data_IF_684973036076
#
_entry.id   IF_684973036076
#
_cell.length_a   1.000
_cell.length_b   1.000
_cell.length_c   1.000
_cell.angle_alpha   90.00
_cell.angle_beta   90.00
_cell.angle_gamma   90.00
#
_symmetry.space_group_name_H-M   'P 1'
#
loop_
_entity.id
_entity.type
_entity.pdbx_description
1 polymer ?
#
# COMPACT_ATOMS: atom_id res chain seq x y z
N UNK A 1 -13.46 13.17 -3.94
CA UNK A 1 -11.98 14.09 -4.90
C UNK A 1 -12.85 15.69 -5.21
N UNK A 2 -11.52 16.17 -5.19
CA UNK A 2 -11.61 17.68 -5.64
C UNK A 2 -11.06 18.00 -6.71
N UNK A 3 -11.74 18.12 -8.13
CA UNK A 3 -11.22 18.14 -9.59
C UNK A 3 -10.67 19.65 -9.35
N UNK A 4 -11.24 20.49 -8.83
CA UNK A 4 -10.51 22.19 -9.35
C UNK A 4 -9.36 22.44 -8.84
N UNK A 5 -8.49 22.75 -10.23
CA UNK A 5 -7.45 22.76 -10.51
C UNK A 5 -6.30 22.00 -11.46
N UNK A 6 -7.33 20.54 -11.39
CA UNK A 6 -6.93 19.89 -12.58
C UNK A 6 -6.35 20.83 -13.87
N UNK A 7 -5.12 20.06 -14.64
CA UNK A 7 -4.09 20.78 -15.11
C UNK A 7 -3.35 22.25 -15.28
N UNK A 8 -3.70 22.71 -13.79
CA UNK A 8 -3.21 23.92 -13.50
C UNK A 8 -2.37 23.46 -12.18
N UNK A 9 -2.73 22.77 -11.31
CA UNK A 9 -2.03 23.11 -10.08
C UNK A 9 -1.93 21.28 -9.71
N UNK A 10 -3.20 20.70 -10.17
CA UNK A 10 -3.26 19.13 -9.97
C UNK A 10 -3.13 18.49 -11.39
N UNK A 11 -2.25 17.13 -10.96
CA UNK A 11 -2.45 16.38 -12.27
C UNK A 11 -3.86 15.77 -12.03
N UNK A 12 -4.42 15.55 -13.25
CA UNK A 12 -5.69 14.22 -13.32
C UNK A 12 -5.84 13.64 -14.31
N UNK A 13 -6.16 12.75 -14.01
CA UNK A 13 -6.33 11.71 -15.14
C UNK A 13 -7.78 11.07 -14.80
N UNK A 14 -8.61 10.75 -15.81
CA UNK A 14 -9.88 10.28 -15.79
C UNK A 14 -10.52 9.83 -17.05
N UNK A 15 -11.88 8.56 -16.80
CA UNK A 15 -12.10 7.62 -17.46
C UNK A 15 -13.15 7.77 -17.25
N UNK A 16 -14.29 7.35 -18.05
CA UNK A 16 -14.18 8.27 -19.73
C UNK A 16 -13.37 9.58 -19.35
N UNK A 17 -12.86 10.25 -20.87
CA UNK A 17 -12.79 10.86 -20.37
C UNK A 17 -13.81 12.03 -20.48
N UNK A 18 -13.57 13.17 -19.21
CA UNK A 18 -14.35 14.20 -18.92
C UNK A 18 -15.79 13.72 -18.25
N UNK A 19 -15.72 12.55 -17.30
CA UNK A 19 -16.25 12.42 -16.53
C UNK A 19 -16.23 13.02 -15.49
N UNK A 20 -16.76 12.96 -14.27
CA UNK A 20 -17.24 13.57 -12.68
C UNK A 20 -16.88 12.24 -12.25
N UNK A 21 -15.43 13.10 -11.22
CA UNK A 21 -14.83 11.97 -10.27
C UNK A 21 -15.71 11.65 -9.32
N UNK A 22 -16.85 11.90 -8.61
CA UNK A 22 -17.82 12.03 -7.69
C UNK A 22 -19.16 11.39 -8.22
N UNK A 23 -19.03 11.00 -9.57
CA UNK A 23 -20.57 10.71 -9.85
C UNK A 23 -20.49 9.46 -11.20
N UNK A 24 -19.54 9.47 -11.92
CA UNK A 24 -19.47 8.53 -13.19
C UNK A 24 -18.28 8.30 -13.70
N UNK A 25 -17.25 8.76 -13.01
CA UNK A 25 -15.47 8.16 -13.89
C UNK A 25 -15.63 6.40 -13.20
N UNK A 26 -15.16 5.60 -14.19
CA UNK A 26 -15.18 4.12 -13.71
C UNK A 26 -13.42 4.31 -13.34
N UNK A 27 -12.23 4.98 -13.56
CA UNK A 27 -11.33 5.37 -13.09
C UNK A 27 -11.09 6.83 -13.22
N UNK A 28 -10.33 7.37 -11.70
CA UNK A 28 -9.81 8.67 -11.94
C UNK A 28 -8.67 8.60 -10.96
N UNK A 29 -7.59 9.48 -10.64
CA UNK A 29 -6.76 9.95 -10.08
C UNK A 29 -6.31 11.37 -10.37
N UNK A 30 -5.87 11.88 -8.72
CA UNK A 30 -5.63 13.26 -9.02
C UNK A 30 -4.76 13.10 -8.27
N UNK A 31 -3.61 13.75 -8.48
CA UNK A 31 -2.60 14.00 -7.80
C UNK A 31 -2.13 15.84 -7.39
N UNK A 32 -1.61 16.02 -6.39
CA UNK A 32 -1.56 17.35 -6.00
C UNK A 32 -0.67 17.69 -4.81
N UNK A 33 0.21 18.37 -4.92
CA UNK A 33 1.18 18.71 -4.35
C UNK A 33 0.89 19.39 -2.91
N UNK A 34 0.86 18.73 -1.36
CA UNK A 34 0.61 19.45 -0.52
C UNK A 34 1.24 20.20 0.25
N UNK A 35 2.25 19.97 0.78
CA UNK A 35 3.78 20.41 1.39
C UNK A 35 5.37 20.01 0.77
N UNK A 36 6.73 20.02 1.59
CA UNK A 36 7.64 19.32 1.54
C UNK A 36 7.86 18.16 1.34
N UNK A 37 8.22 18.08 0.01
CA UNK A 37 8.53 16.70 -0.26
C UNK A 37 7.06 15.56 -0.33
N UNK A 38 5.80 16.44 0.06
CA UNK A 38 4.45 15.26 -0.08
C UNK A 38 3.36 15.34 -1.18
N UNK A 39 3.01 14.60 -1.63
CA UNK A 39 1.84 14.41 -2.59
C UNK A 39 0.76 13.94 -1.90
N UNK A 40 -0.78 14.22 -2.04
CA UNK A 40 -1.26 14.15 -2.04
C UNK A 40 -2.33 13.03 -2.89
N UNK A 41 -2.35 12.29 -2.96
CA UNK A 41 -3.35 11.08 -4.15
C UNK A 41 -4.31 10.99 -3.94
N UNK A 42 -5.72 11.24 -4.81
CA UNK A 42 -6.91 10.62 -4.82
C UNK A 42 -7.34 10.03 -5.78
N UNK A 43 -7.63 8.79 -5.43
CA UNK A 43 -8.39 7.70 -6.45
C UNK A 43 -9.46 7.44 -6.08
N UNK A 44 -10.01 7.28 -7.81
CA UNK A 44 -11.46 6.39 -7.66
C UNK A 44 -11.27 5.01 -8.48
N UNK A 45 -12.52 4.15 -8.44
CA UNK A 45 -12.67 3.24 -9.55
C UNK A 45 -14.46 2.72 -9.19
N UNK A 46 -14.37 2.68 -9.79
CA UNK A 46 -15.67 1.59 -9.97
C UNK A 46 -15.91 0.11 -9.63
N UNK A 47 -16.37 -0.21 -8.74
CA UNK A 47 -16.29 -1.50 -8.53
C UNK A 47 -16.81 -2.03 -9.37
N UNK A 48 -15.67 -4.11 -9.65
CA UNK A 48 -16.04 -4.45 -10.06
C UNK A 48 -17.46 -5.81 -9.64
N UNK A 49 -18.01 -6.03 -10.91
CA UNK A 49 -19.47 -6.56 -10.80
C UNK A 49 -18.98 -8.24 -11.45
N UNK A 50 -19.29 -9.51 -11.19
CA UNK A 50 -19.95 -9.50 -9.87
C UNK A 50 -18.72 -9.15 -8.89
N UNK A 51 -19.12 -8.93 -7.14
CA UNK A 51 -17.82 -8.43 -6.80
C UNK A 51 -17.09 -9.24 -6.26
N UNK A 52 -15.72 -9.00 -6.13
CA UNK A 52 -14.27 -9.46 -5.96
C UNK A 52 -14.00 -8.97 -4.35
N UNK A 53 -12.81 -9.92 -4.10
CA UNK A 53 -12.61 -10.28 -2.47
C UNK A 53 -12.43 -8.97 -2.35
N UNK A 54 -10.58 -8.67 -3.26
CA UNK A 54 -9.83 -7.11 -3.39
C UNK A 54 -9.82 -6.82 -4.61
N UNK A 55 -10.14 -5.62 -4.34
CA UNK A 55 -10.19 -5.05 -5.63
C UNK A 55 -9.07 -3.27 -5.57
N UNK A 56 -7.99 -3.55 -6.56
CA UNK A 56 -7.01 -2.13 -6.11
C UNK A 56 -7.57 -1.23 -7.71
N UNK A 57 -7.20 0.11 -7.00
CA UNK A 57 -6.70 1.24 -8.06
C UNK A 57 -5.37 1.65 -7.86
N UNK A 58 -4.67 1.78 -9.14
CA UNK A 58 -3.43 1.97 -8.85
C UNK A 58 -3.10 3.20 -9.93
N UNK A 59 -2.02 3.82 -9.89
CA UNK A 59 -1.39 4.68 -10.43
C UNK A 59 0.49 4.06 -10.49
N UNK A 60 0.77 4.53 -11.54
CA UNK A 60 2.25 4.61 -11.96
C UNK A 60 2.70 5.70 -12.46
N UNK A 61 4.07 5.55 -11.91
CA UNK A 61 4.99 6.80 -12.97
C UNK A 61 6.18 5.98 -14.08
N UNK A 62 6.20 6.75 -14.99
CA UNK A 62 6.71 5.59 -15.75
C UNK A 62 7.40 6.99 -16.76
N UNK A 63 8.98 6.53 -17.67
CA UNK A 63 9.63 7.37 -18.51
C UNK A 63 8.99 7.34 -19.94
N UNK A 64 8.32 6.31 -20.07
CA UNK A 64 7.49 6.53 -21.18
C UNK A 64 5.39 5.81 -20.99
N UNK A 65 5.08 5.67 -22.35
CA UNK A 65 3.78 5.63 -22.27
C UNK A 65 3.03 4.27 -22.54
N UNK A 66 4.12 3.53 -21.92
CA UNK A 66 3.70 1.87 -21.85
C UNK A 66 4.02 1.45 -20.47
N UNK A 67 3.08 0.07 -20.37
CA UNK A 67 3.72 -0.40 -18.96
C UNK A 67 4.65 -1.29 -19.40
N UNK A 68 5.61 -1.08 -17.90
CA UNK A 68 6.48 -2.26 -18.13
C UNK A 68 8.11 -1.75 -17.42
N UNK A 69 8.25 -0.03 -16.90
CA UNK A 69 9.20 -0.25 -16.29
C UNK A 69 8.85 0.91 -15.74
N UNK A 70 7.89 0.87 -14.32
CA UNK A 70 7.23 1.34 -13.80
C UNK A 70 7.33 1.67 -12.36
N UNK A 71 7.46 2.73 -11.84
CA UNK A 71 7.39 2.50 -10.14
C UNK A 71 5.23 3.12 -10.08
N UNK A 72 4.99 1.90 -8.98
CA UNK A 72 3.78 1.76 -9.08
C UNK A 72 3.56 2.20 -7.59
N UNK A 73 2.30 2.73 -7.27
CA UNK A 73 1.73 3.02 -6.07
C UNK A 73 0.27 2.36 -6.18
N UNK A 74 -0.40 1.56 -5.42
CA UNK A 74 -1.41 0.50 -5.64
C UNK A 74 -2.11 0.91 -3.98
N UNK A 75 -3.74 1.21 -4.36
CA UNK A 75 -4.14 1.28 -3.21
C UNK A 75 -5.40 -0.16 -3.17
N UNK A 76 -5.34 -0.89 -2.03
CA UNK A 76 -6.37 -2.04 -2.66
C UNK A 76 -6.96 -1.96 -1.53
N UNK A 77 -8.74 -2.21 -1.41
CA UNK A 77 -9.63 -2.35 -0.65
C UNK A 77 -10.10 -3.54 -0.81
N UNK A 78 -9.95 -4.30 0.62
CA UNK A 78 -10.93 -5.88 0.59
C UNK A 78 -12.05 -5.09 1.25
N UNK A 79 -12.93 -6.36 0.42
CA UNK A 79 -14.41 -6.63 1.02
C UNK A 79 -14.40 -7.87 2.05
N UNK A 80 -14.43 -7.14 3.58
CA UNK A 80 -14.28 -8.55 4.44
C UNK A 80 -15.48 -9.15 5.13
N UNK A 81 -16.64 -8.39 4.05
CA UNK A 81 -17.99 -8.65 4.42
C UNK A 81 -18.37 -7.89 4.85
N UNK A 82 -20.13 -7.57 4.91
CA UNK A 82 -21.12 -6.64 5.36
C UNK A 82 -20.91 -5.87 6.78
N UNK A 83 -20.19 -6.75 7.62
CA UNK A 83 -19.97 -6.49 9.14
C UNK A 83 -18.25 -6.02 9.51
N UNK A 84 -17.78 -6.23 8.59
CA UNK A 84 -16.33 -5.85 9.31
C UNK A 84 -16.03 -4.46 8.45
N UNK A 85 -16.76 -4.23 6.90
CA UNK A 85 -16.52 -2.33 6.68
C UNK A 85 -15.20 -2.78 5.56
N UNK A 86 -14.82 -1.85 5.26
CA UNK A 86 -13.43 -1.76 3.96
C UNK A 86 -12.29 -1.49 4.83
N UNK A 87 -11.34 -1.91 4.47
CA UNK A 87 -9.75 -1.58 4.96
C UNK A 87 -9.13 -1.56 3.85
N UNK A 88 -9.07 -0.27 3.78
CA UNK A 88 -7.76 0.56 2.88
C UNK A 88 -6.20 -0.02 3.01
N UNK A 89 -5.52 -0.34 2.35
CA UNK A 89 -4.02 -0.78 1.91
C UNK A 89 -3.46 -0.03 1.05
N UNK A 90 -2.17 0.85 1.01
CA UNK A 90 -1.71 0.96 0.24
C UNK A 90 -0.36 0.41 0.17
N UNK A 91 0.17 -0.20 -1.16
CA UNK A 91 1.18 -0.67 -1.38
C UNK A 91 2.30 0.22 -2.58
N UNK A 92 3.64 -0.04 -2.13
CA UNK A 92 4.83 0.35 -3.21
C UNK A 92 4.61 -0.87 -4.19
N UNK A 93 4.48 -0.63 -5.73
CA UNK A 93 4.73 -1.92 -6.32
C UNK A 93 5.37 -1.63 -7.65
N UNK A 94 6.41 -2.65 -8.54
CA UNK A 94 7.07 -2.30 -9.80
C UNK A 94 6.85 -3.00 -10.91
N UNK A 95 6.40 -1.97 -12.16
CA UNK A 95 5.58 -3.26 -13.26
C UNK A 95 7.41 -3.45 -13.86
N UNK A 96 7.85 -5.21 -14.22
CA UNK A 96 8.52 -5.13 -14.95
C UNK A 96 7.90 -5.99 -15.57
N UNK A 97 7.93 -5.26 -17.72
CA UNK A 97 7.63 -5.70 -18.06
C UNK A 97 6.18 -5.85 -18.81
N UNK A 98 4.78 -6.53 -18.28
CA UNK A 98 3.74 -6.92 -18.31
C UNK A 98 2.97 -7.79 -16.72
N UNK A 99 4.17 -7.91 -15.90
CA UNK A 99 3.85 -8.22 -14.74
C UNK A 99 3.82 -7.40 -13.90
N UNK A 100 3.28 -6.85 -12.30
CA UNK A 100 3.55 -6.53 -11.57
C UNK A 100 4.47 -6.87 -9.86
N UNK A 101 4.99 -6.46 -9.46
CA UNK A 101 5.27 -7.28 -8.30
C UNK A 101 5.19 -6.56 -7.44
N UNK A 102 4.61 -6.08 -5.73
CA UNK A 102 5.15 -5.38 -5.13
C UNK A 102 5.87 -5.50 -4.22
N UNK A 103 6.12 -3.86 -3.82
CA UNK A 103 7.77 -4.08 -3.09
C UNK A 103 7.50 -3.95 -1.45
N UNK A 104 8.49 -4.86 -0.82
CA UNK A 104 8.15 -5.00 0.58
C UNK A 104 8.77 -4.06 1.59
N UNK A 105 7.39 -3.32 2.14
CA UNK A 105 7.95 -2.24 3.07
C UNK A 105 7.66 -2.58 4.62
N UNK A 106 8.82 -2.12 5.91
CA UNK A 106 7.99 -2.65 6.78
C UNK A 106 7.38 -1.65 7.13
N UNK A 107 6.70 -1.67 8.61
CA UNK A 107 5.96 -0.56 9.48
C UNK A 107 6.61 0.52 9.00
N UNK A 108 8.10 0.94 10.13
CA UNK A 108 8.45 2.11 9.89
C UNK A 108 8.59 2.66 8.44
N UNK A 109 9.24 2.05 7.23
CA UNK A 109 9.32 2.41 5.98
C UNK A 109 7.63 2.79 5.40
N UNK A 110 6.68 2.39 5.81
CA UNK A 110 5.02 2.46 5.27
C UNK A 110 5.03 3.84 5.84
N UNK A 111 5.08 3.86 7.02
CA UNK A 111 4.74 5.14 7.42
C UNK A 111 5.87 6.49 7.74
N UNK A 112 6.89 6.41 6.74
CA UNK A 112 7.68 7.07 6.44
C UNK A 112 6.91 7.57 4.87
N UNK A 113 6.74 6.76 4.14
CA UNK A 113 6.44 6.70 2.70
C UNK A 113 4.75 7.19 2.42
N UNK A 114 3.89 6.75 3.75
CA UNK A 114 2.56 6.98 3.14
C UNK A 114 2.07 7.68 4.63
N UNK A 115 1.15 8.56 4.53
CA UNK A 115 0.36 9.28 5.72
C UNK A 115 -1.35 9.48 5.30
N UNK A 116 -2.00 9.60 6.07
CA UNK A 116 -3.25 10.28 5.49
C UNK A 116 -3.99 8.95 5.02
N UNK A 117 -3.98 7.80 5.35
CA UNK A 117 -5.04 6.50 4.23
C UNK A 117 -6.11 6.75 4.60
N UNK A 118 -7.04 7.01 3.78
CA UNK A 118 -8.47 6.90 4.06
C UNK A 118 -9.10 6.18 2.29
N UNK A 119 -10.27 5.06 2.83
CA UNK A 119 -10.66 4.19 1.80
C UNK A 119 -11.53 3.68 1.90
N UNK A 120 -12.76 4.09 1.19
CA UNK A 120 -14.53 3.33 1.39
C UNK A 120 -15.06 2.85 -0.14
N UNK A 121 -15.73 2.29 0.48
CA UNK A 121 -16.82 2.03 -1.28
C UNK A 121 -18.05 2.88 -0.97
N UNK A 122 -17.99 3.44 -1.87
CA UNK A 122 -19.41 4.03 -1.34
C UNK A 122 -20.60 4.25 -2.95
N UNK A 123 -21.60 4.17 -2.87
CA UNK A 123 -22.52 4.30 -4.30
C UNK A 123 -21.34 3.43 -5.17
N UNK A 124 -21.16 2.30 -5.34
CA UNK A 124 -20.18 1.27 -6.21
C UNK A 124 -18.67 1.77 -6.29
N UNK A 125 -18.40 2.52 -5.76
CA UNK A 125 -16.94 2.77 -6.14
C UNK A 125 -16.09 2.70 -4.70
N UNK A 126 -15.30 2.28 -5.34
CA UNK A 126 -13.77 2.49 -4.29
C UNK A 126 -13.36 4.01 -4.55
N UNK A 127 -12.96 4.39 -3.30
CA UNK A 127 -12.38 5.80 -2.74
C UNK A 127 -11.24 5.24 -2.29
N UNK A 128 -9.77 6.03 -2.97
CA UNK A 128 -8.88 6.01 -1.57
C UNK A 128 -8.12 7.51 -2.11
N UNK A 129 -7.65 7.57 -0.63
CA UNK A 129 -6.83 8.98 -0.68
C UNK A 129 -6.18 8.61 0.20
N UNK A 130 -4.80 9.40 -0.49
CA UNK A 130 -3.42 9.08 0.83
C UNK A 130 -2.46 10.06 0.69
N UNK A 131 -1.64 10.60 2.02
CA UNK A 131 -0.17 11.68 1.43
C UNK A 131 1.40 10.56 0.85
N UNK A 132 1.62 10.65 0.13
CA UNK A 132 3.08 9.98 -0.28
C UNK A 132 3.68 10.61 -0.22
N UNK A 133 5.66 10.33 0.16
CA UNK A 133 6.75 11.10 -0.66
C UNK A 133 6.84 11.29 -1.95
N UNK A 134 7.13 11.90 -2.32
CA UNK A 134 7.77 12.22 -3.63
C UNK A 134 9.31 11.94 -3.54
N UNK A 135 10.27 12.17 -3.05
CA UNK A 135 11.78 11.81 -3.02
C UNK A 135 11.49 10.93 -1.36
N UNK A 136 11.48 9.41 -1.96
CA UNK A 136 11.21 8.29 -0.71
C UNK A 136 12.54 8.79 0.10
N UNK A 137 11.88 8.96 1.50
CA UNK A 137 13.35 8.69 2.28
C UNK A 137 13.76 7.47 2.83
N UNK A 138 12.91 6.37 2.51
CA UNK A 138 13.02 5.01 2.88
C UNK A 138 14.45 4.41 1.44
N UNK A 139 15.10 3.27 2.31
CA UNK A 139 15.73 2.40 1.08
C UNK A 139 14.97 2.43 -0.95
N UNK A 140 16.07 2.62 -1.63
CA UNK A 140 15.38 2.28 -2.72
C UNK A 140 15.11 0.75 -3.59
N UNK A 141 15.34 -0.37 -2.52
CA UNK A 141 14.79 -1.58 -2.69
C UNK A 141 15.35 -1.87 -4.27
N UNK A 142 16.72 -2.05 -3.75
CA UNK A 142 17.60 -2.28 -5.42
C UNK A 142 16.92 -1.23 -6.57
N UNK A 143 16.76 -0.80 -6.62
CA UNK A 143 15.67 0.15 -7.37
C UNK A 143 14.51 0.30 -7.75
N UNK A 144 14.03 -0.42 -7.16
CA UNK A 144 12.25 -0.46 -7.21
C UNK A 144 11.68 0.90 -6.53
N UNK A 145 12.16 1.23 -5.36
CA UNK A 145 11.32 2.53 -5.10
C UNK A 145 11.90 3.47 -5.66
N UNK A 146 10.87 4.67 -6.64
CA UNK A 146 11.62 5.67 -7.14
C UNK A 146 11.84 7.11 -6.48
N UNK A 147 12.61 8.06 -6.92
CA UNK A 147 12.34 9.39 -6.62
C UNK A 147 11.66 9.95 -7.75
N UNK A 148 10.02 10.03 -7.26
CA UNK A 148 9.26 11.04 -8.17
C UNK A 148 9.51 12.46 -8.75
N UNK A 149 11.32 12.66 -8.13
CA UNK A 149 11.54 13.77 -9.29
C UNK A 149 12.27 14.06 -10.34
N UNK A 150 11.51 14.73 -11.18
CA UNK A 150 11.46 14.83 -12.92
C UNK A 150 10.31 14.59 -13.68
N UNK A 151 10.49 14.93 -14.73
CA UNK A 151 9.28 14.57 -16.00
C UNK A 151 8.47 12.92 -16.17
N UNK A 152 7.65 12.65 -15.50
CA UNK A 152 7.19 11.06 -15.79
C UNK A 152 5.67 11.42 -16.49
N UNK A 153 5.32 10.31 -17.29
CA UNK A 153 4.29 9.63 -18.02
C UNK A 153 3.63 9.12 -16.50
N UNK A 154 2.49 9.46 -16.16
CA UNK A 154 1.48 8.91 -15.21
C UNK A 154 0.52 8.15 -15.97
N UNK A 155 0.37 6.99 -15.36
CA UNK A 155 -0.92 6.26 -15.50
C UNK A 155 -1.82 5.71 -14.55
N UNK A 156 -3.02 4.83 -14.49
CA UNK A 156 -3.97 5.04 -14.09
C UNK A 156 -4.85 3.50 -14.60
N UNK A 157 -4.91 2.64 -13.02
CA UNK A 157 -5.33 1.15 -13.17
C UNK A 157 -6.82 0.88 -12.65
N UNK A 158 -7.48 0.02 -12.96
CA UNK A 158 -7.89 -1.16 -11.63
C UNK A 158 -8.08 -2.27 -12.07
N UNK A 159 -8.55 -3.20 -10.82
CA UNK A 159 -8.66 -4.31 -11.29
C UNK A 159 -8.79 -5.31 -10.13
N UNK A 160 -9.40 -6.61 -10.24
CA UNK A 160 -9.33 -7.08 -9.02
C UNK A 160 -7.33 -7.54 -8.24
N UNK A 161 -7.64 -7.79 -7.34
CA UNK A 161 -6.42 -8.40 -6.57
C UNK A 161 -6.58 -9.38 -5.68
N UNK A 162 -5.23 -9.77 -4.94
CA UNK A 162 -5.11 -10.69 -4.22
C UNK A 162 -4.22 -10.75 -2.93
N UNK A 163 -3.77 -11.18 -1.74
CA UNK A 163 -3.58 -11.08 -0.84
C UNK A 163 -1.46 -10.52 -1.31
N UNK A 164 -1.31 -10.93 -2.28
CA UNK A 164 0.19 -10.73 -2.32
C UNK A 164 0.36 -9.87 -3.65
N UNK A 165 -0.50 -9.88 -4.31
CA UNK A 165 -0.45 -9.36 -6.11
C UNK A 165 -1.48 -8.78 -6.37
N UNK A 166 -1.50 -8.06 -7.48
CA UNK A 166 -2.28 -7.81 -8.46
C UNK A 166 -2.75 -8.24 -9.67
N UNK A 167 -4.33 -8.42 -10.49
CA UNK A 167 -4.35 -9.00 -11.89
C UNK A 167 -4.19 -7.93 -12.60
N UNK A 168 -4.27 -8.64 -13.93
CA UNK A 168 -4.08 -8.04 -14.88
C UNK A 168 -5.61 -6.87 -15.15
N UNK A 169 -5.30 -5.82 -15.41
CA UNK A 169 -6.20 -4.23 -15.74
C UNK A 169 -6.79 -4.86 -17.23
N UNK A 170 -8.24 -4.13 -17.04
CA UNK A 170 -8.92 -4.62 -18.45
C UNK A 170 -8.37 -4.35 -19.56
N UNK A 171 -8.38 -5.41 -20.36
CA UNK A 171 -6.95 -4.69 -22.13
C UNK A 171 -8.01 -4.56 -23.39
N UNK A 172 -8.99 -4.87 -23.42
CA UNK A 172 -9.65 -4.62 -24.01
C UNK A 172 -9.92 -2.68 -24.28
N UNK A 173 -9.22 -2.04 -25.40
CA UNK A 173 -9.10 -0.59 -25.56
C UNK A 173 -10.06 0.39 -25.50
N UNK A 174 -11.28 -0.67 -25.94
CA UNK A 174 -12.60 0.17 -26.12
C UNK A 174 -13.36 0.01 -24.89
N UNK A 175 -13.14 -0.72 -23.53
CA UNK A 175 -13.28 -0.39 -22.23
C UNK A 175 -13.26 0.70 -21.59
N UNK A 176 -14.55 1.02 -20.96
CA UNK A 176 -14.13 2.21 -20.07
C UNK A 176 -13.30 1.49 -18.89
N UNK A 177 -12.91 0.43 -18.69
CA UNK A 177 -12.16 0.28 -17.37
C UNK A 177 -10.61 0.59 -18.16
N UNK A 178 -10.48 0.09 -19.28
CA UNK A 178 -9.01 0.14 -20.03
C UNK A 178 -8.33 1.26 -19.06
N UNK A 179 -6.93 0.73 -18.91
CA UNK A 179 -6.31 2.19 -18.16
C UNK A 179 -6.15 3.35 -18.70
N UNK A 180 -5.59 4.21 -18.04
CA UNK A 180 -5.68 5.42 -18.80
C UNK A 180 -4.01 6.35 -18.80
N UNK A 181 -3.24 6.33 -19.83
CA UNK A 181 -1.86 6.95 -20.11
C UNK A 181 -2.58 8.53 -20.16
N UNK A 182 -1.26 9.23 -19.42
CA UNK A 182 -0.83 10.49 -19.70
C UNK A 182 -0.80 11.21 -20.95
N UNK A 183 -1.05 11.65 -21.56
CA UNK A 183 -0.53 12.39 -23.35
C UNK A 183 0.55 12.96 -22.97
N UNK A 184 1.26 13.79 -22.17
CA UNK A 184 2.29 14.33 -21.57
C UNK A 184 2.90 13.92 -20.56
N UNK A 185 4.42 14.05 -20.47
CA UNK A 185 4.83 14.06 -18.77
C UNK A 185 4.69 15.04 -18.03
N UNK A 186 4.71 15.10 -16.49
CA UNK A 186 4.26 16.14 -15.68
C UNK A 186 5.70 15.74 -14.64
N UNK A 187 6.06 17.18 -14.44
CA UNK A 187 6.88 17.19 -13.18
C UNK A 187 6.56 17.42 -12.33
N UNK A 188 6.68 16.96 -11.06
CA UNK A 188 6.03 17.05 -10.00
C UNK A 188 6.61 18.10 -9.31
N UNK A 189 7.70 18.40 -9.79
CA UNK A 189 8.57 19.63 -9.01
C UNK A 189 8.36 20.93 -9.20
N UNK A 190 7.88 20.98 -10.26
CA UNK A 190 7.04 22.66 -10.63
C UNK A 190 5.59 22.93 -9.84
N UNK A 191 5.19 22.14 -9.40
CA UNK A 191 3.97 22.13 -8.35
C UNK A 191 4.49 22.67 -6.95
N UNK A 192 5.40 22.26 -6.28
CA UNK A 192 6.09 22.68 -4.80
C UNK A 192 7.47 22.85 -4.78
N UNK A 193 7.95 22.99 -3.17
CA UNK A 193 9.42 22.78 -3.18
C UNK A 193 10.12 22.05 -2.86
N UNK A 194 11.29 21.73 -2.60
CA UNK A 194 11.50 19.91 -2.56
C UNK A 194 12.96 19.79 -2.21
N UNK A 195 12.98 20.46 -1.00
CA UNK A 195 14.13 20.67 -0.13
C UNK A 195 14.11 19.40 0.57
N UNK A 196 15.19 18.43 0.52
CA UNK A 196 15.60 17.48 0.98
C UNK A 196 15.06 17.26 2.99
N UNK A 197 14.41 16.78 3.04
CA UNK A 197 14.42 16.29 4.51
C UNK A 197 15.63 15.93 4.81
N UNK A 198 16.01 16.00 6.11
CA UNK A 198 16.87 15.09 6.79
C UNK A 198 16.56 13.48 6.58
N UNK A 199 17.76 12.67 6.28
CA UNK A 199 17.46 11.29 5.70
C UNK A 199 16.85 10.38 6.86
N UNK A 200 16.23 9.38 6.28
CA UNK A 200 15.57 8.54 7.26
C UNK A 200 16.45 8.07 8.41
N UNK A 201 15.92 7.52 9.58
CA UNK A 201 16.92 7.00 10.38
C UNK A 201 15.78 5.95 10.87
N UNK A 202 16.18 4.81 10.50
CA UNK A 202 14.82 3.77 10.52
C UNK A 202 15.23 3.60 12.71
N UNK A 203 14.14 3.53 13.16
CA UNK A 203 13.74 3.60 14.35
C UNK A 203 14.61 2.02 14.86
N UNK A 204 15.29 2.00 14.90
CA UNK A 204 16.15 0.45 15.66
C UNK A 204 15.20 -0.12 16.74
N UNK A 205 14.60 -0.57 16.53
CA UNK A 205 14.23 -1.05 18.57
C UNK A 205 14.90 -2.05 18.43
N UNK A 206 15.97 -1.53 19.68
CA UNK A 206 17.25 -2.11 20.06
C UNK A 206 16.21 -2.70 21.70
N UNK A 207 15.69 -3.67 21.45
CA UNK A 207 15.21 -4.71 22.37
C UNK A 207 16.20 -5.72 22.48
N UNK A 208 17.13 -5.42 21.38
CA UNK A 208 18.50 -6.71 21.89
C UNK A 208 18.62 -6.63 22.91
N UNK A 209 18.13 -8.30 23.24
CA UNK A 209 18.46 -8.84 24.26
C UNK A 209 19.55 -8.54 24.65
N UNK A 210 19.63 -8.02 26.21
CA UNK A 210 21.10 -7.69 26.61
C UNK A 210 21.55 -8.94 26.46
N UNK A 211 22.96 -9.08 26.18
CA UNK A 211 24.15 -10.26 26.18
C UNK A 211 23.97 -9.94 28.14
N UNK A 212 23.43 -10.82 28.88
CA UNK A 212 24.32 -11.19 29.72
C UNK A 212 25.36 -12.29 30.14
N UNK A 213 26.02 -11.70 30.96
CA UNK A 213 27.23 -12.03 30.62
C UNK A 213 27.35 -13.54 31.02
N UNK A 214 28.14 -14.36 30.04
CA UNK A 214 28.25 -16.08 30.55
C UNK A 214 29.15 -15.90 31.58
N UNK A 215 27.76 -16.35 32.68
CA UNK A 215 28.44 -16.47 33.60
C UNK A 215 29.80 -17.70 34.01
N UNK A 216 30.95 -17.81 34.04
CA UNK A 216 32.04 -18.58 34.08
C UNK A 216 31.32 -19.66 34.84
N UNK A 217 31.77 -21.12 35.18
CA UNK A 217 31.20 -21.81 35.65
C UNK A 217 32.63 -22.39 36.24
N UNK A 218 33.17 -22.00 37.85
CA UNK A 218 33.80 -22.60 38.55
C UNK A 218 32.99 -24.09 39.47
N UNK A 219 33.63 -24.83 39.27
CA UNK A 219 33.09 -25.99 40.27
C UNK A 219 34.07 -25.88 41.45
N UNK A 220 33.11 -25.73 43.00
CA UNK A 220 32.88 -27.19 43.26
C UNK A 220 32.43 -26.52 44.66
N UNK A 221 31.95 -27.69 45.54
CA UNK A 221 30.39 -27.73 46.09
C UNK A 221 30.05 -27.10 47.49
N UNK A 222 28.66 -27.31 47.89
CA UNK A 222 28.72 -27.34 49.34
C UNK A 222 27.28 -27.55 49.56
N UNK A 223 26.74 -28.30 50.32
CA UNK A 223 25.24 -28.48 50.51
C UNK A 223 24.07 -27.49 51.29
N UNK A 224 23.18 -27.80 50.91
CA UNK A 224 22.26 -28.19 51.58
C UNK A 224 20.57 -27.58 51.53
N UNK A 225 19.76 -28.59 51.36
CA UNK A 225 18.52 -28.60 52.01
C UNK A 225 17.12 -28.31 51.59
N UNK A 226 16.06 -29.23 51.81
CA UNK A 226 14.54 -29.07 51.51
C UNK A 226 14.33 -29.52 50.13
N UNK A 227 13.69 -30.53 50.14
CA UNK A 227 12.65 -31.41 49.34
C UNK A 227 10.85 -30.49 50.04
N UNK A 228 10.22 -29.67 49.12
CA UNK A 228 8.64 -29.89 49.00
C UNK A 228 8.35 -30.86 47.98
N UNK A 229 7.74 -31.89 48.02
CA UNK A 229 7.05 -32.43 46.81
C UNK A 229 5.70 -31.54 46.72
N UNK A 230 4.98 -31.56 45.73
CA UNK A 230 3.52 -31.47 45.68
C UNK A 230 3.08 -31.97 44.20
N UNK A 231 2.75 -32.95 44.12
CA UNK A 231 1.82 -33.73 43.69
C UNK A 231 0.86 -33.19 42.85
N UNK A 232 0.64 -33.91 41.64
CA UNK A 232 -0.19 -33.38 40.08
C UNK A 232 -0.89 -34.69 40.03
N UNK A 233 -2.13 -34.44 40.20
CA UNK A 233 -3.24 -35.45 39.49
C UNK A 233 -3.90 -35.46 38.54
N UNK A 234 -3.65 -36.16 37.50
CA UNK A 234 -4.41 -36.81 36.48
C UNK A 234 -5.83 -36.61 36.44
N UNK A 235 -6.18 -36.20 35.67
CA UNK A 235 -7.77 -36.44 35.41
C UNK A 235 -8.12 -36.91 34.01
N UNK A 236 -8.86 -38.44 34.48
CA UNK A 236 -9.08 -39.03 33.15
C UNK A 236 -10.08 -39.20 32.24
N UNK A 237 -10.30 -39.45 31.40
CA UNK A 237 -11.11 -39.55 30.03
C UNK A 237 -12.93 -40.39 30.69
N UNK A 238 -13.71 -39.91 30.74
CA UNK A 238 -15.38 -40.64 30.26
C UNK A 238 -15.91 -40.16 29.09
N UNK A 239 -15.84 -41.35 28.38
CA UNK A 239 -17.65 -41.57 27.34
C UNK A 239 -18.68 -41.66 27.97
N UNK A 240 -19.56 -40.81 26.73
CA UNK A 240 -21.34 -41.10 27.61
C UNK A 240 -21.51 -40.94 26.36
N UNK A 241 -22.47 -42.10 26.03
CA UNK A 241 -22.66 -42.24 24.49
C UNK A 241 -24.32 -42.62 24.60
N UNK A 242 -24.82 -41.43 23.52
CA UNK A 242 -26.38 -41.58 23.50
C UNK A 242 -27.83 -41.28 23.66
N UNK A 243 -28.72 -40.37 22.42
CA UNK A 243 -29.95 -40.20 22.33
C UNK A 243 -30.69 -39.42 23.07
N UNK A 244 -31.44 -38.68 22.33
CA UNK A 244 -32.74 -38.62 21.45
C UNK A 244 -32.35 -37.32 20.33
#
# INVERSE_FOLDING_TARGET
MNSTGCGTTKICLFKPRGCNPNMDCTTGVILEVVGENQMKVQMVAATIVPPVQQQYVAIAFSDDQQMGNDSVTECVISNMGEFVGYEPEVYLSYNKGKSNDRVFLNDDEHQEMFKDLAGEVIDSRMVCEFTQQIIPQIDNKNGLVWSLKGDFYVMAATGSAQPDEVNAHEMNRQSHFFPITSEKTFDLTKFGNFDHPTAFVSKLNTNRIEKHPLRTTTSEPEQNVVSRLLTSPIIALFSIVFFF
#
